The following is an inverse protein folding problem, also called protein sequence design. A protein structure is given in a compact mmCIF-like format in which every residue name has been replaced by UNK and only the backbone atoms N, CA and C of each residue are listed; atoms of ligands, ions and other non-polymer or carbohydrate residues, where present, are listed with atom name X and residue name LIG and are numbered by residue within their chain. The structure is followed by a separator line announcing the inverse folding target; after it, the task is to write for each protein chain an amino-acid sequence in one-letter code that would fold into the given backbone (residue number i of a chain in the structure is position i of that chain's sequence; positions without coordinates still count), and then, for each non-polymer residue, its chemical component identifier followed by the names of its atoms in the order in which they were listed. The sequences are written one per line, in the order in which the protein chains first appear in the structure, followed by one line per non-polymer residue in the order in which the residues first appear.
data_IF_491432303075
#
_entry.id   IF_491432303075
#
_cell.length_a   1.000
_cell.length_b   1.000
_cell.length_c   1.000
_cell.angle_alpha   90.00
_cell.angle_beta   90.00
_cell.angle_gamma   90.00
#
_symmetry.space_group_name_H-M   'P 1'
#
loop_
_entity.id
_entity.type
_entity.pdbx_description
1 polymer ?
#
# COMPACT_ATOMS: atom_id res chain seq x y z
N UNK A 1 1.38 11.78 1.37
CA UNK A 1 1.80 10.87 1.04
C UNK A 1 3.46 10.86 1.58
N UNK A 2 3.31 9.38 2.45
CA UNK A 2 4.71 9.42 3.12
C UNK A 2 5.58 8.19 2.14
N UNK A 3 6.88 8.70 2.18
CA UNK A 3 7.62 7.92 1.62
C UNK A 3 9.13 7.63 1.96
N UNK A 4 10.05 7.18 1.64
CA UNK A 4 10.93 6.64 2.65
C UNK A 4 11.25 5.12 2.92
N UNK A 5 12.46 4.56 2.52
CA UNK A 5 12.95 3.06 2.89
C UNK A 5 11.85 2.23 4.10
N UNK A 6 12.04 0.98 3.83
CA UNK A 6 11.32 0.27 5.01
C UNK A 6 12.16 0.54 6.44
N UNK A 7 12.02 0.43 7.41
CA UNK A 7 12.23 1.14 8.56
C UNK A 7 12.88 2.34 9.17
N UNK A 8 12.50 3.45 8.24
CA UNK A 8 12.91 5.11 7.79
C UNK A 8 12.00 5.51 9.67
N UNK A 9 10.80 4.76 9.47
CA UNK A 9 9.84 5.44 10.78
C UNK A 9 8.59 6.57 10.10
N UNK A 10 8.19 5.90 8.71
CA UNK A 10 7.00 6.70 7.61
C UNK A 10 5.85 6.71 8.52
N UNK A 11 5.43 5.53 9.45
CA UNK A 11 4.10 5.45 9.38
C UNK A 11 4.41 5.95 10.97
N UNK A 12 5.29 6.86 11.76
CA UNK A 12 5.56 7.18 13.00
C UNK A 12 5.11 8.54 12.75
N UNK A 13 4.90 9.43 11.43
CA UNK A 13 4.63 10.34 10.85
C UNK A 13 3.29 10.61 11.33
N UNK A 14 2.63 10.00 11.17
CA UNK A 14 0.78 10.15 11.22
C UNK A 14 0.70 10.67 12.73
N UNK A 15 1.53 9.99 13.60
CA UNK A 15 0.91 10.89 15.23
C UNK A 15 1.51 12.87 15.26
N UNK A 16 2.31 12.96 14.46
CA UNK A 16 2.65 14.21 14.55
C UNK A 16 1.46 15.04 13.44
N UNK A 17 1.00 14.51 12.94
CA UNK A 17 -0.15 15.59 11.97
C UNK A 17 -1.44 15.71 11.79
N UNK A 18 -1.99 16.87 12.24
CA UNK A 18 -3.24 16.75 12.05
C UNK A 18 -4.36 15.84 11.55
N UNK A 19 -5.57 15.58 12.60
CA UNK A 19 -6.31 14.64 11.79
C UNK A 19 -6.97 14.84 10.14
N UNK A 20 -7.32 16.46 10.02
CA UNK A 20 -8.01 17.08 9.09
C UNK A 20 -6.64 17.19 7.68
N UNK A 21 -5.47 16.45 8.28
CA UNK A 21 -4.08 16.83 7.01
C UNK A 21 -4.18 15.12 6.57
N UNK A 22 -4.77 14.37 7.12
CA UNK A 22 -4.61 12.57 7.31
C UNK A 22 -5.43 12.58 6.02
N UNK A 23 -6.65 12.72 6.09
CA UNK A 23 -7.80 12.19 5.61
C UNK A 23 -7.81 10.77 5.67
N UNK A 24 -8.44 9.63 5.08
CA UNK A 24 -7.90 8.22 4.70
C UNK A 24 -6.80 7.65 5.10
N UNK A 25 -6.69 6.90 5.25
CA UNK A 25 -4.65 6.33 5.76
C UNK A 25 -5.18 5.07 4.94
N UNK A 26 -4.62 4.84 4.23
CA UNK A 26 -4.01 3.64 3.00
C UNK A 26 -2.73 3.46 3.18
N UNK A 27 -2.60 1.88 4.00
CA UNK A 27 -1.40 1.01 3.96
C UNK A 27 -1.77 -0.30 3.76
N UNK A 28 -1.07 -0.88 3.22
CA UNK A 28 -0.78 -2.26 2.75
C UNK A 28 -0.14 -3.12 3.39
N UNK A 29 0.74 -2.62 3.95
CA UNK A 29 1.17 -3.28 5.46
C UNK A 29 0.31 -3.60 6.20
N UNK A 30 -0.67 -2.76 6.39
CA UNK A 30 -1.83 -2.94 7.76
C UNK A 30 -2.68 -3.75 6.79
N UNK A 31 -3.15 -3.20 5.97
CA UNK A 31 -3.99 -4.43 5.02
C UNK A 31 -3.47 -5.72 5.08
N UNK A 32 -2.66 -5.83 4.38
CA UNK A 32 -1.80 -7.47 4.56
C UNK A 32 -1.44 -8.15 6.11
N UNK A 33 -1.33 -7.41 6.85
CA UNK A 33 -2.15 -8.01 8.36
C UNK A 33 -2.98 -8.58 8.61
N UNK A 34 -4.13 -7.14 8.33
CA UNK A 34 -5.69 -7.72 8.75
C UNK A 34 -6.42 -8.74 7.28
N UNK A 35 -5.65 -8.97 5.93
CA UNK A 35 -6.06 -10.17 5.69
C UNK A 35 -5.66 -11.59 5.61
N UNK A 36 -4.47 -11.30 6.53
CA UNK A 36 -3.93 -13.04 6.91
C UNK A 36 -4.63 -13.00 8.25
N UNK A 37 -5.25 -11.98 8.72
CA UNK A 37 -5.76 -12.68 10.10
C UNK A 37 -7.32 -13.09 9.83
N UNK A 38 -8.00 -12.58 8.95
CA UNK A 38 -9.60 -12.44 8.25
C UNK A 38 -9.83 -13.11 7.35
N UNK A 39 -9.17 -12.73 6.14
CA UNK A 39 -9.20 -13.62 4.62
C UNK A 39 -10.40 -12.69 4.21
N UNK A 40 -11.19 -11.17 5.14
CA UNK A 40 -11.86 -10.62 4.15
C UNK A 40 -11.50 -8.89 3.78
N UNK A 41 -11.58 -8.78 3.26
CA UNK A 41 -11.57 -7.18 2.78
C UNK A 41 -12.99 -6.69 2.40
N UNK A 42 -13.25 -5.78 3.34
CA UNK A 42 -14.68 -4.47 3.37
C UNK A 42 -14.33 -3.71 3.17
N UNK A 43 -14.63 -3.38 1.83
CA UNK A 43 -14.87 -1.62 1.25
C UNK A 43 -15.40 -0.67 2.06
N UNK A 44 -16.33 -1.19 2.77
CA UNK A 44 -17.16 -0.03 3.29
C UNK A 44 -16.30 0.39 4.22
N UNK A 45 -15.19 -0.23 4.38
CA UNK A 45 -14.73 0.68 5.80
C UNK A 45 -13.55 1.54 5.34
N UNK A 46 -13.33 1.72 3.91
CA UNK A 46 -12.97 2.92 3.23
C UNK A 46 -13.63 3.40 2.43
N UNK A 47 -14.68 3.32 1.85
CA UNK A 47 -16.41 4.26 1.28
C UNK A 47 -17.14 3.15 0.65
N UNK A 48 -18.46 3.91 0.99
CA UNK A 48 -19.63 3.25 0.32
C UNK A 48 -19.96 3.17 -1.16
N UNK A 49 -19.03 3.98 -1.69
CA UNK A 49 -18.97 3.80 -3.45
C UNK A 49 -18.25 2.94 -4.28
N UNK A 50 -17.12 1.98 -2.96
CA UNK A 50 -16.44 1.06 -4.00
C UNK A 50 -16.93 -0.18 -4.13
N UNK A 51 -16.96 -1.07 -4.93
CA UNK A 51 -17.72 -2.03 -5.38
C UNK A 51 -16.20 -3.14 -5.64
N UNK A 52 -16.96 -4.57 -4.74
CA UNK A 52 -16.12 -6.09 -5.42
C UNK A 52 -16.24 -5.71 -6.37
N UNK A 53 -17.03 -6.24 -7.79
CA UNK A 53 -17.15 -6.60 -9.01
C UNK A 53 -16.16 -5.39 -9.40
N UNK A 54 -15.65 -4.33 -9.09
CA UNK A 54 -14.83 -3.17 -9.81
C UNK A 54 -13.38 -3.51 -9.16
N UNK A 55 -13.24 -3.79 -8.20
CA UNK A 55 -11.84 -4.07 -7.62
C UNK A 55 -11.55 -5.56 -8.30
N UNK A 56 -12.21 -6.42 -8.54
CA UNK A 56 -12.23 -7.54 -9.20
C UNK A 56 -11.64 -7.36 -10.62
N UNK A 57 -12.31 -7.05 -10.91
CA UNK A 57 -12.59 -6.42 -12.86
C UNK A 57 -10.73 -5.90 -13.06
N UNK A 58 -10.48 -5.02 -12.18
CA UNK A 58 -9.05 -4.65 -11.77
C UNK A 58 -8.01 -5.10 -10.92
N UNK A 59 -8.19 -6.13 -10.38
CA UNK A 59 -6.95 -7.18 -9.72
C UNK A 59 -6.67 -8.07 -11.01
N UNK A 60 -7.92 -8.55 -11.32
CA UNK A 60 -8.28 -9.68 -12.94
C UNK A 60 -6.53 -8.92 -14.28
N UNK A 61 -6.78 -7.49 -14.27
CA UNK A 61 -6.05 -7.16 -15.49
C UNK A 61 -4.85 -6.82 -14.62
N UNK A 62 -4.39 -6.86 -13.48
CA UNK A 62 -2.58 -6.94 -13.15
C UNK A 62 -2.25 -8.32 -12.97
N UNK A 63 -0.59 -7.99 -12.88
CA UNK A 63 0.20 -9.09 -13.37
C UNK A 63 1.22 -9.17 -12.19
N UNK A 64 1.75 -10.47 -11.67
CA UNK A 64 3.13 -10.24 -11.00
C UNK A 64 4.07 -10.55 -11.21
N UNK A 65 5.28 -11.05 -10.85
CA UNK A 65 6.32 -11.28 -11.00
C UNK A 65 6.89 -12.43 -10.07
N UNK A 66 6.58 -14.06 -11.31
CA UNK A 66 7.10 -14.93 -9.88
C UNK A 66 7.96 -15.83 -10.90
N UNK A 67 9.19 -15.97 -10.03
CA UNK A 67 10.47 -16.70 -11.22
C UNK A 67 10.64 -15.76 -12.24
N UNK A 68 10.95 -14.78 -12.65
CA UNK A 68 11.16 -13.69 -13.50
C UNK A 68 9.89 -13.60 -14.48
N UNK A 69 8.83 -14.26 -14.06
CA UNK A 69 7.57 -14.89 -15.20
C UNK A 69 6.78 -14.21 -14.98
N UNK A 70 5.79 -13.32 -15.55
CA UNK A 70 4.58 -12.41 -15.58
C UNK A 70 3.67 -13.69 -15.57
N UNK A 71 3.01 -13.73 -14.17
CA UNK A 71 1.65 -14.58 -14.37
C UNK A 71 0.77 -13.48 -13.75
N UNK A 72 -0.56 -14.08 -13.98
CA UNK A 72 -1.69 -13.29 -13.33
C UNK A 72 -1.67 -13.16 -12.15
N UNK A 73 -2.00 -11.92 -11.32
CA UNK A 73 -2.17 -11.65 -10.59
C UNK A 73 -2.61 -12.63 -9.18
N UNK A 74 -4.41 -13.37 -9.27
CA UNK A 74 -4.67 -13.50 -8.83
C UNK A 74 -4.66 -15.37 -9.14
N UNK A 75 -4.70 -16.23 -8.77
CA UNK A 75 -4.39 -17.92 -9.32
C UNK A 75 -6.04 -18.16 -9.17
N UNK A 76 -6.58 -18.01 -7.70
CA UNK A 76 -7.63 -18.15 -7.92
C UNK A 76 -8.82 -17.25 -7.65
N UNK A 77 -10.11 -17.25 -8.12
CA UNK A 77 -11.51 -16.44 -8.16
C UNK A 77 -11.82 -16.39 -6.72
N UNK A 78 -11.04 -14.79 -6.27
CA UNK A 78 -12.20 -14.54 -5.07
C UNK A 78 -13.51 -14.20 -4.93
N UNK A 79 -13.84 -15.19 -3.49
CA UNK A 79 -15.31 -14.85 -3.09
C UNK A 79 -15.78 -13.54 -2.98
N UNK A 80 -17.57 -13.31 -3.67
CA UNK A 80 -17.64 -12.10 -2.86
C UNK A 80 -19.03 -12.24 -2.12
N UNK A 81 -19.12 -11.91 -0.94
CA UNK A 81 -20.01 -12.43 -0.36
C UNK A 81 -21.49 -11.29 -0.43
N UNK A 82 -21.32 -10.44 -0.70
CA UNK A 82 -21.95 -9.35 -1.10
C UNK A 82 -21.08 -8.36 -1.67
N UNK A 83 -21.73 -7.06 -2.30
CA UNK A 83 -20.80 -6.33 -3.40
C UNK A 83 -19.60 -4.99 -2.19
N UNK A 84 -19.44 -5.65 -1.36
CA UNK A 84 -18.30 -4.45 -0.17
C UNK A 84 -17.84 -5.80 0.68
N UNK A 85 -17.65 -6.90 0.49
CA UNK A 85 -16.88 -7.82 1.13
C UNK A 85 -16.38 -8.59 -0.47
N UNK A 86 -15.03 -8.83 0.08
CA UNK A 86 -14.24 -10.00 -0.49
C UNK A 86 -13.67 -10.79 0.09
N UNK A 87 -13.60 -12.00 -0.16
CA UNK A 87 -12.79 -13.20 0.49
C UNK A 87 -11.78 -13.73 -0.47
N UNK A 88 -10.38 -13.10 0.00
CA UNK A 88 -9.45 -14.13 -0.83
C UNK A 88 -8.88 -15.70 -0.10
N UNK A 89 -8.53 -16.32 -0.67
CA UNK A 89 -7.68 -17.37 0.04
C UNK A 89 -6.52 -17.01 0.43
N UNK A 90 -6.05 -17.74 1.53
CA UNK A 90 -4.69 -17.54 2.42
C UNK A 90 -3.48 -17.22 1.53
N UNK A 91 -3.39 -18.08 0.55
CA UNK A 91 -2.59 -18.29 -0.80
C UNK A 91 -2.33 -17.12 -1.79
N UNK A 92 -3.11 -16.88 -1.93
CA UNK A 92 -3.25 -15.63 -2.42
C UNK A 92 -2.55 -13.97 -1.54
N UNK A 93 -2.52 -14.31 -0.47
CA UNK A 93 -2.21 -12.84 0.20
C UNK A 93 -0.65 -12.57 0.47
N UNK A 94 -0.62 -11.31 -0.17
CA UNK A 94 1.06 -11.38 -0.33
C UNK A 94 1.02 -9.52 -0.16
N UNK A 95 2.24 -8.85 -0.42
CA UNK A 95 2.39 -7.55 0.20
C UNK A 95 1.60 -6.82 -1.76
N UNK A 96 1.80 -7.67 -2.54
CA UNK A 96 1.77 -7.28 -4.05
C UNK A 96 0.26 -7.03 -4.16
N UNK A 97 -0.36 -8.05 -3.39
CA UNK A 97 -1.81 -7.67 -3.86
C UNK A 97 -2.04 -6.68 -2.85
N UNK A 98 -1.72 -6.66 -1.57
CA UNK A 98 -2.35 -5.76 -0.23
C UNK A 98 -1.93 -4.23 -1.55
N UNK A 99 -0.63 -4.24 -1.99
CA UNK A 99 -0.80 -2.48 -2.80
C UNK A 99 -1.20 -2.93 -3.99
N UNK A 100 -2.14 -3.54 -5.19
CA UNK A 100 -2.69 -3.35 -5.97
C UNK A 100 -4.15 -3.11 -5.08
N UNK A 101 -4.52 -3.68 -4.16
CA UNK A 101 -5.86 -3.43 -3.79
C UNK A 101 -5.53 -1.61 -2.75
N UNK A 102 -4.69 -1.44 -2.69
CA UNK A 102 -4.61 -0.06 -2.14
C UNK A 102 -4.60 1.10 -3.08
N UNK A 103 -3.88 0.17 -4.48
CA UNK A 103 -3.56 0.98 -5.56
C UNK A 103 -5.08 1.47 -6.24
N UNK A 104 -5.70 0.65 -6.19
CA UNK A 104 -7.56 0.57 -6.45
C UNK A 104 -8.28 1.59 -5.72
N UNK A 105 -7.96 1.55 -4.77
CA UNK A 105 -8.70 2.44 -3.58
C UNK A 105 -8.75 3.85 -3.66
N UNK A 106 -7.13 4.43 -3.89
CA UNK A 106 -6.51 5.17 -3.85
C UNK A 106 -6.81 5.88 -5.29
N UNK A 107 -7.09 5.16 -6.50
CA UNK A 107 -7.54 5.95 -7.39
C UNK A 107 -9.09 6.00 -7.28
N UNK A 108 -10.07 5.42 -6.82
CA UNK A 108 -11.23 5.59 -6.43
C UNK A 108 -11.54 7.19 -5.75
N UNK A 109 -10.99 7.31 -5.05
CA UNK A 109 -10.73 8.15 -3.47
C UNK A 109 -10.36 9.46 -4.86
N UNK A 110 -9.27 9.73 -5.59
CA UNK A 110 -8.51 10.82 -6.45
C UNK A 110 -9.89 10.89 -7.51
N UNK A 111 -10.96 10.00 -7.98
CA UNK A 111 -12.20 10.32 -8.46
C UNK A 111 -12.96 11.06 -7.87
N UNK A 112 -13.64 10.24 -6.65
CA UNK A 112 -14.49 10.87 -5.73
C UNK A 112 -14.24 12.67 -4.83
N UNK A 113 -12.73 12.84 -4.82
CA UNK A 113 -12.31 13.57 -4.14
C UNK A 113 -12.45 13.51 -2.73
N UNK A 114 -11.78 12.18 -2.45
CA UNK A 114 -12.13 12.36 -1.29
C UNK A 114 -10.22 12.39 -0.67
N UNK A 115 -10.32 13.19 0.45
CA UNK A 115 -8.90 13.71 0.97
C UNK A 115 -7.71 11.65 1.62
N UNK A 116 -6.78 12.02 1.38
CA UNK A 116 -6.56 10.39 1.66
C UNK A 116 -4.85 10.67 1.59
N UNK A 117 -4.19 9.66 2.50
CA UNK A 117 -2.69 9.32 2.71
C UNK A 117 -2.01 8.09 2.25
N UNK A 118 -1.40 7.72 1.62
CA UNK A 118 -0.60 6.56 1.54
C UNK A 118 0.56 6.33 2.16
N UNK A 119 1.20 5.50 2.18
CA UNK A 119 3.08 5.08 2.35
C UNK A 119 3.30 4.57 0.84
N UNK A 120 4.47 4.77 0.77
CA UNK A 120 5.38 4.34 -0.26
C UNK A 120 6.81 4.38 -0.18
N UNK A 121 7.71 3.20 -0.72
CA UNK A 121 8.79 3.24 -0.68
C UNK A 121 9.67 3.72 -1.79
N UNK A 122 8.93 4.55 -2.98
CA UNK A 122 9.24 5.60 -3.81
C UNK A 122 9.90 4.67 -5.11
N UNK A 123 9.58 3.68 -5.13
CA UNK A 123 10.71 2.80 -6.16
C UNK A 123 10.56 3.01 -7.61
N UNK A 124 9.75 3.51 -7.71
CA UNK A 124 9.18 3.89 -9.77
C UNK A 124 8.69 5.07 -9.36
N UNK A 125 9.00 6.22 -10.69
CA UNK A 125 8.29 7.04 -11.40
C UNK A 125 6.73 7.39 -10.93
N UNK A 126 6.31 6.33 -11.16
CA UNK A 126 4.64 6.12 -11.44
C UNK A 126 4.27 6.69 -10.00
N UNK A 127 4.52 7.31 -8.40
CA UNK A 127 4.50 7.84 -7.61
C UNK A 127 4.66 8.97 -7.84
N UNK A 128 5.66 9.90 -8.40
CA UNK A 128 5.36 11.81 -8.81
C UNK A 128 4.05 11.95 -9.89
N UNK A 129 4.42 10.66 -11.28
CA UNK A 129 2.84 10.81 -11.60
C UNK A 129 1.97 10.88 -11.13
N UNK A 130 1.88 9.68 -10.05
CA UNK A 130 0.35 9.87 -9.40
C UNK A 130 0.07 11.54 -8.50
N UNK A 131 1.18 12.23 -7.86
CA UNK A 131 1.31 13.50 -7.17
C UNK A 131 0.67 14.47 -8.27
N UNK A 132 1.15 14.59 -9.76
CA UNK A 132 1.28 15.33 -10.53
C UNK A 132 -0.42 15.24 -11.00
N UNK A 133 -0.73 14.16 -11.20
CA UNK A 133 -2.54 13.82 -11.11
C UNK A 133 -3.58 14.39 -10.37
N UNK A 134 -3.22 13.84 -9.09
CA UNK A 134 -4.32 14.51 -8.08
C UNK A 134 -3.93 15.98 -7.86
N UNK A 135 -2.49 16.85 -8.17
CA UNK A 135 -2.54 18.33 -8.34
C UNK A 135 -3.56 18.76 -9.58
N UNK A 136 -3.63 17.86 -10.66
CA UNK A 136 -4.34 18.73 -11.84
C UNK A 136 -5.90 18.21 -11.25
N UNK A 137 -5.65 17.52 -10.47
CA UNK A 137 -7.03 17.39 -10.00
C UNK A 137 -7.58 18.06 -8.87
N UNK A 138 -7.02 18.88 -8.54
CA UNK A 138 -7.58 20.17 -7.55
C UNK A 138 -6.92 19.69 -6.13
N UNK A 139 -6.33 18.66 -5.85
CA UNK A 139 -5.73 18.44 -4.65
C UNK A 139 -4.95 19.25 -4.72
N UNK A 140 -4.47 19.53 -2.99
CA UNK A 140 -3.38 20.15 -2.32
C UNK A 140 -2.01 18.43 -2.00
N UNK A 141 -1.35 18.46 -2.40
CA UNK A 141 -0.19 17.47 -2.70
C UNK A 141 0.65 17.69 -1.72
N UNK A 142 0.66 16.75 -0.66
CA UNK A 142 2.32 17.05 0.25
C UNK A 142 2.86 15.96 0.61
N UNK A 143 4.07 15.57 0.14
CA UNK A 143 5.48 14.98 0.43
C UNK A 143 5.94 14.95 1.42
N UNK A 144 6.14 13.95 2.79
CA UNK A 144 6.86 13.97 3.18
C UNK A 144 8.12 12.24 3.15
N UNK A 145 9.19 13.01 3.06
CA UNK A 145 10.17 11.71 2.53
C UNK A 145 10.80 11.54 3.94
N UNK A 146 10.82 10.46 4.93
CA UNK A 146 11.47 9.70 5.93
C UNK A 146 12.46 9.02 5.38
N UNK A 147 13.78 9.40 6.09
CA UNK A 147 15.26 9.05 6.06
C UNK A 147 15.51 8.80 7.08
N UNK A 148 16.70 7.49 7.47
CA UNK A 148 17.88 7.65 8.46
C UNK A 148 19.03 7.81 7.58
N UNK A 149 20.18 8.79 8.63
CA UNK A 149 21.24 8.86 8.14
C UNK A 149 22.44 7.66 8.15
N UNK A 150 21.81 6.36 8.06
CA UNK A 150 22.66 5.43 8.13
C UNK A 150 21.70 4.06 8.05
N UNK A 151 21.67 3.79 6.60
CA UNK A 151 20.80 2.51 6.00
C UNK A 151 20.74 0.92 7.06
N UNK A 152 21.53 1.03 7.36
CA UNK A 152 22.06 -0.40 8.42
C UNK A 152 20.80 0.14 10.20
N UNK A 153 20.35 1.31 10.19
CA UNK A 153 19.63 1.59 11.11
C UNK A 153 17.98 1.14 10.66
N UNK A 154 17.87 1.33 9.24
CA UNK A 154 16.73 0.26 8.83
C UNK A 154 16.86 -0.87 8.99
N UNK A 155 17.44 -1.47 8.32
CA UNK A 155 17.92 -2.87 8.37
C UNK A 155 17.72 -3.43 9.97
N UNK A 156 18.52 -2.83 10.62
CA UNK A 156 18.40 -3.47 11.90
C UNK A 156 17.35 -3.35 12.73
N UNK A 157 15.73 -1.81 12.35
CA UNK A 157 14.73 -1.93 12.42
C UNK A 157 13.82 -2.80 11.89
N UNK A 158 13.93 -3.54 10.89
CA UNK A 158 13.34 -4.01 9.62
C UNK A 158 13.53 -5.90 10.46
N UNK A 159 14.56 -5.69 11.25
CA UNK A 159 15.54 -7.56 11.55
C UNK A 159 14.39 -7.39 12.82
N UNK A 160 14.14 -6.46 13.43
CA UNK A 160 13.66 -5.91 14.74
C UNK A 160 11.91 -6.60 14.70
N UNK A 161 11.41 -6.04 13.95
CA UNK A 161 10.02 -5.96 13.39
C UNK A 161 9.74 -7.46 12.85
N UNK A 162 10.46 -8.19 12.28
CA UNK A 162 10.40 -9.59 11.73
C UNK A 162 10.49 -10.53 13.04
N UNK A 163 11.15 -10.36 13.70
CA UNK A 163 11.06 -11.33 14.70
C UNK A 163 10.48 -11.04 16.21
N UNK A 164 9.65 -9.53 15.90
CA UNK A 164 7.92 -9.23 16.77
C UNK A 164 6.99 -10.13 15.46
N UNK A 165 7.02 -10.46 14.81
CA UNK A 165 6.31 -11.40 13.76
C UNK A 165 5.76 -10.45 12.72
N UNK A 166 7.28 -9.47 12.22
CA UNK A 166 6.74 -8.71 11.15
C UNK A 166 6.94 -9.11 10.02
N UNK A 167 6.77 -8.76 9.05
CA UNK A 167 7.03 -8.91 7.32
C UNK A 167 8.48 -9.08 6.89
N UNK A 168 9.58 -9.88 6.67
CA UNK A 168 10.39 -9.75 5.85
C UNK A 168 10.51 -9.18 4.60
N UNK A 169 11.68 -7.87 5.03
CA UNK A 169 12.30 -7.55 3.58
C UNK A 169 13.55 -7.74 3.42
N UNK A 170 13.90 -8.26 1.86
CA UNK A 170 15.64 -8.29 1.81
C UNK A 170 16.24 -6.68 2.21
N UNK A 171 16.95 -7.33 2.36
CA UNK A 171 18.37 -6.00 3.11
C UNK A 171 18.83 -5.47 1.37
N UNK A 172 19.16 -5.62 0.75
CA UNK A 172 19.42 -5.51 -0.73
C UNK A 172 18.18 -4.30 -0.77
N UNK A 173 16.70 -4.95 -1.14
CA UNK A 173 15.62 -3.70 -1.08
C UNK A 173 15.73 -2.56 -0.33
N UNK A 174 16.11 -2.91 1.15
CA UNK A 174 16.26 -1.62 1.93
C UNK A 174 17.24 -0.54 1.47
N UNK A 175 18.62 -1.06 0.93
CA UNK A 175 19.62 -0.44 0.52
C UNK A 175 19.41 0.31 -0.91
N UNK A 176 18.67 -0.28 -1.78
CA UNK A 176 18.57 0.26 -2.91
C UNK A 176 17.42 1.68 -2.50
N UNK A 177 16.25 1.22 -1.75
CA UNK A 177 15.23 2.63 -1.49
C UNK A 177 15.81 3.63 -0.02
N UNK A 178 17.19 3.35 0.26
CA UNK A 178 17.56 4.52 0.30
C UNK A 178 18.03 5.77 -0.27
N UNK A 179 17.79 6.87 0.05
CA UNK A 179 18.16 8.28 -0.34
C UNK A 179 19.88 8.14 0.80
N UNK A 180 20.90 7.79 -0.23
CA UNK A 180 22.39 8.95 0.74
C UNK A 180 22.64 10.26 0.77
N UNK A 181 21.87 10.68 1.82
CA UNK A 181 21.99 12.42 1.66
C UNK A 181 23.34 13.30 2.27
#
# INVERSE_FOLDING_TARGET
MFAGPNGSGKSTIKEYLAPHQIGAYLNADELEKELLLTQQLCLSEYHPDLSAHDLLAFLKQNKRKKNEKLVPLLCSQPQIIHDQVVVFEVVEIDSYLCARIIDFIRMAFLKLKISFTFETVMSHVSKVEFLREAQRQGFKTYLYYVATVDPKINIARVQYRVHAGGHHVPEQKIYTHTIVV
#
